data_IF_600044536794
#
_entry.id   IF_600044536794
#
_cell.length_a   1.000
_cell.length_b   1.000
_cell.length_c   1.000
_cell.angle_alpha   90.00
_cell.angle_beta   90.00
_cell.angle_gamma   90.00
#
_symmetry.space_group_name_H-M   'P 1'
#
loop_
_entity.id
_entity.type
_entity.pdbx_description
1 polymer ?
#
# COMPACT_ATOMS: atom_id res chain seq x y z
N UNK A 1 5.23 -11.83 13.37
CA UNK A 1 4.62 -10.56 13.51
C UNK A 1 5.52 -9.62 13.13
N UNK A 2 4.93 -8.18 12.93
CA UNK A 2 6.01 -7.03 12.88
C UNK A 2 5.11 -5.93 13.31
N UNK A 3 6.52 -4.91 14.14
CA UNK A 3 5.41 -3.89 14.63
C UNK A 3 5.71 -2.35 13.54
N UNK A 4 6.82 -2.52 13.11
CA UNK A 4 7.75 -1.55 11.88
C UNK A 4 7.59 -2.19 10.81
N UNK A 5 7.88 -1.26 9.40
CA UNK A 5 8.59 -2.31 8.13
C UNK A 5 10.40 -2.44 8.08
N UNK A 6 10.66 -1.46 9.37
CA UNK A 6 11.87 -2.46 9.32
C UNK A 6 12.11 -3.82 9.77
N UNK A 7 11.44 -4.51 9.92
CA UNK A 7 11.32 -5.52 10.51
C UNK A 7 11.15 -6.88 9.55
N UNK A 8 10.64 -6.16 8.21
CA UNK A 8 10.31 -6.76 6.95
C UNK A 8 11.64 -6.64 6.28
N UNK A 9 11.33 -7.03 5.19
CA UNK A 9 12.00 -7.61 3.87
C UNK A 9 12.07 -6.30 2.97
N UNK A 10 12.99 -6.11 2.43
CA UNK A 10 13.01 -5.44 1.15
C UNK A 10 11.84 -5.46 0.42
N UNK A 11 11.39 -4.26 -0.12
CA UNK A 11 9.74 -4.46 -0.72
C UNK A 11 8.34 -4.92 0.07
N UNK A 12 8.91 -4.89 1.51
CA UNK A 12 7.48 -5.11 1.81
C UNK A 12 7.41 -4.14 3.25
N UNK A 13 6.11 -4.31 3.83
CA UNK A 13 5.57 -3.11 4.38
C UNK A 13 5.21 -4.37 5.91
N UNK A 14 4.85 -3.38 6.54
CA UNK A 14 4.50 -4.04 8.17
C UNK A 14 2.41 -3.48 8.55
N UNK A 15 1.65 -4.51 7.62
CA UNK A 15 0.14 -3.90 7.82
C UNK A 15 -0.73 -4.76 8.64
N UNK A 16 -1.30 -4.43 8.91
CA UNK A 16 -2.46 -4.83 9.86
C UNK A 16 -3.61 -6.00 8.83
N UNK A 17 -3.87 -6.75 9.65
CA UNK A 17 -4.28 -8.02 9.66
C UNK A 17 -6.27 -7.75 9.13
N UNK A 18 -6.63 -7.99 8.29
CA UNK A 18 -8.30 -7.60 7.55
C UNK A 18 -8.92 -8.20 8.58
N UNK A 19 -8.76 -9.35 9.47
CA UNK A 19 -9.33 -10.32 10.33
C UNK A 19 -9.17 -9.92 11.61
N UNK A 20 -8.04 -9.71 11.91
CA UNK A 20 -7.93 -9.36 13.60
C UNK A 20 -6.89 -8.22 13.44
N UNK A 21 -7.40 -7.39 14.28
CA UNK A 21 -6.79 -5.95 14.40
C UNK A 21 -5.74 -5.86 15.14
N UNK A 22 -5.19 -6.83 15.75
CA UNK A 22 -4.41 -6.87 16.77
C UNK A 22 -3.05 -7.54 16.37
N UNK A 23 -2.90 -8.11 14.88
CA UNK A 23 -2.24 -8.40 14.04
C UNK A 23 -1.71 -7.90 13.32
N UNK A 24 -0.44 -7.89 13.13
CA UNK A 24 0.25 -7.16 11.96
C UNK A 24 1.45 -8.42 11.29
N UNK A 25 1.71 -8.16 9.85
CA UNK A 25 2.39 -9.07 9.47
C UNK A 25 3.35 -7.97 8.12
N UNK A 26 4.30 -8.59 8.01
CA UNK A 26 5.12 -8.36 6.69
C UNK A 26 4.18 -8.60 5.59
N UNK A 27 3.71 -7.50 4.72
CA UNK A 27 2.90 -8.27 3.39
C UNK A 27 3.84 -7.28 2.24
N UNK A 28 3.48 -8.00 0.90
CA UNK A 28 4.24 -7.47 0.00
C UNK A 28 3.75 -5.85 -0.46
N UNK A 29 4.59 -4.94 -0.98
CA UNK A 29 3.89 -3.93 -1.83
C UNK A 29 2.61 -4.45 -2.65
N UNK A 30 1.91 -3.18 -2.96
CA UNK A 30 0.72 -3.84 -4.19
C UNK A 30 1.46 -3.64 -5.41
N UNK A 31 1.18 -4.19 -6.29
CA UNK A 31 1.04 -4.18 -8.17
C UNK A 31 0.26 -3.33 -8.11
N UNK A 32 0.24 -3.45 -9.85
CA UNK A 32 -0.91 -2.64 -10.75
C UNK A 32 -2.00 -3.76 -10.77
N UNK A 33 -3.09 -2.32 -10.65
CA UNK A 33 -4.55 -2.82 -10.03
C UNK A 33 -4.73 -3.07 -8.89
N UNK A 34 -4.11 -3.12 -7.93
CA UNK A 34 -3.99 -3.82 -6.46
C UNK A 34 -4.44 -2.73 -5.49
N UNK A 35 -5.26 -2.50 -4.31
CA UNK A 35 -6.08 -1.61 -3.70
C UNK A 35 -4.75 -1.03 -2.66
N UNK A 36 -4.78 0.18 -2.75
CA UNK A 36 -3.84 1.08 -1.69
C UNK A 36 -4.23 2.41 -1.44
N UNK A 37 -4.03 2.56 -0.36
CA UNK A 37 -4.70 3.74 0.39
C UNK A 37 -3.96 4.92 -0.05
N UNK A 38 -4.21 6.29 -0.02
CA UNK A 38 -3.56 7.58 -0.52
C UNK A 38 -2.27 8.31 0.20
N UNK A 39 -2.77 7.85 1.63
CA UNK A 39 -2.20 7.64 2.88
C UNK A 39 -1.02 7.28 3.49
N UNK A 40 -0.81 5.85 2.31
CA UNK A 40 0.56 4.54 2.37
C UNK A 40 1.75 5.64 2.17
N UNK A 41 2.34 5.93 3.09
CA UNK A 41 3.88 6.30 3.14
C UNK A 41 4.38 5.24 2.43
N UNK A 42 5.53 5.59 1.73
CA UNK A 42 6.40 5.03 1.50
C UNK A 42 7.38 3.97 2.42
N UNK A 43 7.91 2.82 1.99
CA UNK A 43 8.21 1.76 2.37
C UNK A 43 9.88 1.92 2.17
N UNK A 44 10.71 2.26 3.43
CA UNK A 44 10.55 1.65 5.03
C UNK A 44 9.72 3.10 5.56
N UNK A 45 7.98 2.76 6.08
CA UNK A 45 7.89 3.76 7.02
C UNK A 45 7.96 3.66 8.43
N UNK A 46 8.96 4.21 9.29
CA UNK A 46 9.66 4.60 10.36
C UNK A 46 7.96 4.74 11.72
N UNK A 47 6.99 4.86 11.26
CA UNK A 47 6.32 4.60 12.24
C UNK A 47 4.87 3.44 11.85
N UNK A 48 4.13 3.32 12.65
CA UNK A 48 3.10 2.26 12.76
C UNK A 48 2.24 2.56 11.55
N UNK A 49 2.00 1.32 11.15
CA UNK A 49 1.28 1.56 10.09
C UNK A 49 -0.63 1.03 10.61
N UNK A 50 -1.58 1.80 10.19
CA UNK A 50 -2.73 1.51 10.67
C UNK A 50 -3.77 1.08 9.37
N UNK A 51 -3.26 0.93 8.65
CA UNK A 51 -3.77 0.28 7.17
C UNK A 51 -3.74 -1.21 6.96
N UNK A 52 -4.07 -2.25 6.42
CA UNK A 52 -4.04 -3.21 5.91
C UNK A 52 -3.76 -3.18 4.45
N UNK A 53 -3.73 -2.43 4.25
CA UNK A 53 -2.68 -1.87 2.41
C UNK A 53 -1.22 -1.76 2.59
N UNK A 54 -0.43 -2.13 1.74
CA UNK A 54 1.13 -1.77 1.41
C UNK A 54 0.90 -0.51 0.57
N UNK A 55 2.00 0.04 0.24
CA UNK A 55 2.07 1.66 -0.84
C UNK A 55 2.73 0.58 -1.75
N UNK A 56 2.43 1.06 -2.97
CA UNK A 56 2.68 0.87 -4.62
C UNK A 56 3.59 0.36 -4.53
N UNK A 57 4.12 -0.48 -5.57
CA UNK A 57 5.73 -0.63 -6.05
C UNK A 57 6.18 0.68 -6.66
N UNK A 58 7.82 0.81 -6.15
CA UNK A 58 8.25 1.99 -6.90
C UNK A 58 7.63 3.03 -8.05
N UNK A 59 7.78 1.96 -9.04
CA UNK A 59 7.22 2.56 -10.69
C UNK A 59 5.79 2.87 -10.46
N UNK A 60 4.72 2.21 -9.48
CA UNK A 60 3.50 2.58 -9.11
C UNK A 60 3.01 3.72 -8.47
N UNK A 61 1.86 4.17 -8.82
CA UNK A 61 1.02 5.45 -8.04
C UNK A 61 -0.29 4.89 -7.58
N UNK A 62 -0.57 5.58 -6.30
CA UNK A 62 -1.76 5.06 -5.87
C UNK A 62 -2.93 5.97 -6.31
N UNK A 63 -3.45 5.39 -7.16
CA UNK A 63 -4.88 7.24 -7.48
C UNK A 63 -6.43 6.71 -6.90
N UNK A 64 -7.03 7.57 -6.57
CA UNK A 64 -8.22 7.62 -6.21
C UNK A 64 -9.00 7.36 -7.74
N UNK A 65 -9.96 6.43 -8.33
CA UNK A 65 -10.90 6.22 -9.36
C UNK A 65 -12.12 7.05 -8.74
N UNK A 66 -12.81 7.26 -9.88
CA UNK A 66 -14.03 8.38 -9.69
C UNK A 66 -14.75 7.57 -8.97
N UNK A 67 -15.17 5.80 -8.84
CA UNK A 67 -15.68 4.96 -7.66
C UNK A 67 -15.17 5.54 -6.24
N UNK A 68 -14.07 5.90 -6.06
CA UNK A 68 -13.42 6.33 -4.59
C UNK A 68 -13.14 5.25 -4.08
N UNK A 69 -12.47 4.27 -4.75
CA UNK A 69 -11.22 3.57 -4.36
C UNK A 69 -10.23 3.64 -4.79
N UNK A 70 -9.09 3.19 -4.29
CA UNK A 70 -7.44 4.13 -4.28
C UNK A 70 -7.27 2.36 -5.36
N UNK A 71 -6.53 2.88 -6.29
CA UNK A 71 -5.59 1.51 -7.15
C UNK A 71 -4.14 1.76 -7.36
N UNK A 72 -3.64 0.86 -7.31
CA UNK A 72 -1.70 1.10 -8.19
C UNK A 72 -1.98 0.84 -9.51
N UNK A 73 -1.84 2.20 -9.89
CA UNK A 73 -1.49 2.30 -11.91
C UNK A 73 -0.41 2.87 -12.15
N UNK A 74 -0.14 2.46 -13.51
CA UNK A 74 1.33 2.92 -14.11
C UNK A 74 1.26 4.57 -14.46
N UNK A 75 2.30 5.28 -14.13
CA UNK A 75 2.00 6.64 -14.76
C UNK A 75 2.19 6.70 -15.79
N UNK A 76 1.55 6.22 -17.22
CA UNK A 76 1.17 6.20 -18.10
C UNK A 76 -0.14 6.23 -18.37
N UNK A 77 -0.62 5.27 -17.21
CA UNK A 77 -2.14 5.33 -17.45
C UNK A 77 -2.86 6.41 -16.78
N UNK A 78 -2.33 7.17 -15.95
CA UNK A 78 -3.12 7.76 -14.98
C UNK A 78 -4.19 8.75 -15.61
N UNK A 79 -4.08 9.01 -16.81
CA UNK A 79 -5.05 9.57 -17.72
C UNK A 79 -6.42 9.25 -18.00
N UNK A 80 -6.12 7.42 -18.00
CA UNK A 80 -7.00 6.67 -18.02
C UNK A 80 -8.24 6.60 -16.90
N UNK A 81 -8.13 6.81 -15.73
CA UNK A 81 -8.47 6.86 -14.64
C UNK A 81 -9.22 8.19 -13.72
N UNK A 82 -9.02 9.31 -14.59
CA UNK A 82 -9.24 10.75 -14.43
C UNK A 82 -10.61 10.93 -15.60
N UNK A 83 -10.69 10.28 -16.28
CA UNK A 83 -11.44 9.81 -17.39
C UNK A 83 -13.09 9.52 -17.10
#
# INVERSE_FOLDING_TARGET
>A
SCEKDAQCGGGMCCAVSLWIRSLRMCMPMAMEGEECHPMSHKVPFSGKRLHHTCPCLPNLACITTVEGNSRCVSPSKFQDYYL
#
